data_IF_287010735839
#
_entry.id   IF_287010735839
#
_cell.length_a   1.000
_cell.length_b   1.000
_cell.length_c   1.000
_cell.angle_alpha   90.00
_cell.angle_beta   90.00
_cell.angle_gamma   90.00
#
_symmetry.space_group_name_H-M   'P 1'
#
loop_
_entity.id
_entity.type
_entity.pdbx_description
1 polymer ?
#
# COMPACT_ATOMS: atom_id res chain seq x y z
N UNK A 1 -18.87 -3.06 -30.29
CA UNK A 1 -19.52 -3.62 -28.94
C UNK A 1 -19.17 -2.04 -27.90
N UNK A 2 -20.76 -1.55 -27.69
CA UNK A 2 -20.65 0.00 -27.10
C UNK A 2 -19.95 -0.24 -25.79
N UNK A 3 -19.31 0.86 -26.42
CA UNK A 3 -17.89 1.56 -25.04
C UNK A 3 -18.84 2.51 -24.73
N UNK A 4 -19.86 2.75 -24.01
CA UNK A 4 -20.48 3.30 -23.12
C UNK A 4 -19.42 4.63 -22.76
N UNK A 5 -19.43 6.09 -23.05
CA UNK A 5 -18.16 6.77 -22.31
C UNK A 5 -18.61 7.35 -20.97
N UNK A 6 -18.03 7.29 -20.08
CA UNK A 6 -18.18 7.94 -18.71
C UNK A 6 -17.69 9.73 -19.13
N UNK A 7 -19.01 10.26 -18.78
CA UNK A 7 -18.69 11.74 -18.47
C UNK A 7 -17.43 12.12 -17.37
N UNK A 8 -17.12 12.88 -17.38
CA UNK A 8 -15.86 12.76 -16.06
C UNK A 8 -16.81 14.38 -15.58
N UNK A 9 -17.28 14.73 -13.99
CA UNK A 9 -18.19 15.79 -13.84
C UNK A 9 -16.90 16.69 -13.47
N UNK A 10 -16.43 17.15 -14.67
CA UNK A 10 -15.15 18.70 -13.71
C UNK A 10 -15.60 18.97 -13.14
N UNK A 11 -16.45 19.70 -12.28
CA UNK A 11 -16.65 20.10 -11.18
C UNK A 11 -16.52 19.69 -10.05
N UNK A 12 -17.37 18.76 -10.08
CA UNK A 12 -17.13 17.26 -8.92
C UNK A 12 -15.52 17.38 -8.39
N UNK A 13 -14.93 16.83 -9.72
CA UNK A 13 -13.63 16.78 -9.59
C UNK A 13 -12.41 17.77 -9.04
N UNK A 14 -12.53 19.42 -9.27
CA UNK A 14 -12.14 20.24 -8.86
C UNK A 14 -12.41 20.57 -7.68
N UNK A 15 -13.55 20.44 -7.49
CA UNK A 15 -14.29 20.50 -5.22
C UNK A 15 -13.39 19.45 -4.51
N UNK A 16 -13.12 18.48 -5.35
CA UNK A 16 -13.02 17.26 -5.20
C UNK A 16 -11.12 17.45 -4.59
N UNK A 17 -10.71 17.98 -5.64
CA UNK A 17 -9.38 18.02 -5.48
C UNK A 17 -8.71 19.10 -4.30
N UNK A 18 -9.88 20.25 -4.40
CA UNK A 18 -9.55 21.22 -4.00
C UNK A 18 -9.48 21.12 -1.93
N UNK A 19 -10.60 19.78 -1.61
CA UNK A 19 -10.42 19.06 -0.37
C UNK A 19 -9.36 18.53 0.20
N UNK A 20 -8.37 18.49 -1.23
CA UNK A 20 -7.03 17.61 -0.68
C UNK A 20 -5.78 18.78 -0.70
N UNK A 21 -6.11 19.98 -1.03
CA UNK A 21 -4.66 20.85 -1.58
C UNK A 21 -3.68 20.97 0.27
N UNK A 22 -4.08 20.64 1.32
CA UNK A 22 -3.65 20.53 2.45
C UNK A 22 -2.41 19.42 2.23
N UNK A 23 -3.09 18.21 1.57
CA UNK A 23 -1.82 17.04 1.71
C UNK A 23 -0.91 17.45 0.23
N UNK A 24 -0.90 18.25 -0.26
CA UNK A 24 -0.16 18.29 -1.77
C UNK A 24 0.83 19.49 -0.92
N UNK A 25 0.43 20.03 0.35
CA UNK A 25 1.06 21.11 0.81
C UNK A 25 2.37 20.54 1.49
N UNK A 26 1.84 19.64 1.79
CA UNK A 26 2.73 18.18 2.66
C UNK A 26 4.07 17.73 2.01
N UNK A 27 4.21 18.04 1.00
CA UNK A 27 5.20 17.72 -0.12
C UNK A 27 4.77 16.42 -0.75
N UNK A 28 3.66 16.07 -1.38
CA UNK A 28 3.11 14.75 -1.56
C UNK A 28 2.64 15.15 -2.60
N UNK A 29 2.77 14.46 -3.57
CA UNK A 29 2.33 14.99 -5.12
C UNK A 29 1.76 13.35 -5.82
N UNK A 30 1.93 12.78 -4.73
CA UNK A 30 0.97 11.14 -4.94
C UNK A 30 -0.14 11.51 -3.97
N UNK A 31 -1.52 10.93 -4.53
CA UNK A 31 -2.84 11.07 -3.79
C UNK A 31 -3.85 10.55 -4.54
N UNK A 32 -4.90 10.31 -3.87
CA UNK A 32 -6.30 10.06 -4.69
C UNK A 32 -6.89 11.54 -4.57
N UNK A 33 -7.35 11.94 -5.47
CA UNK A 33 -7.82 13.07 -5.94
C UNK A 33 -9.59 13.17 -5.91
N UNK A 34 -10.05 11.77 -6.12
CA UNK A 34 -11.40 11.65 -6.82
C UNK A 34 -11.84 10.02 -6.22
N UNK A 35 -12.44 10.38 -4.97
CA UNK A 35 -13.03 8.73 -4.40
C UNK A 35 -14.25 8.02 -4.34
N UNK A 36 -14.65 8.12 -5.38
CA UNK A 36 -16.28 7.77 -6.09
C UNK A 36 -17.63 7.91 -5.16
N UNK A 37 -17.95 7.41 -4.34
CA UNK A 37 -19.26 7.86 -3.15
C UNK A 37 -18.51 8.87 -2.16
N UNK A 38 -17.01 8.71 -1.67
CA UNK A 38 -16.54 9.35 -0.80
C UNK A 38 -16.99 10.92 -1.79
N UNK A 39 -17.14 10.94 -2.57
CA UNK A 39 -17.09 12.85 -3.42
C UNK A 39 -17.87 12.87 -4.38
N UNK A 40 -19.22 11.68 -4.17
CA UNK A 40 -20.68 12.05 -4.91
C UNK A 40 -20.63 11.23 -6.31
N UNK A 41 -19.97 10.88 -6.21
CA UNK A 41 -19.92 9.79 -7.74
C UNK A 41 -19.54 8.61 -7.50
N UNK A 42 -20.60 7.26 -7.40
CA UNK A 42 -20.14 6.07 -7.11
C UNK A 42 -19.79 5.33 -8.14
N UNK A 43 -18.27 4.52 -8.47
CA UNK A 43 -17.79 4.09 -9.41
C UNK A 43 -16.46 4.50 -10.48
N UNK A 44 -15.95 5.71 -9.65
CA UNK A 44 -15.16 6.72 -10.32
C UNK A 44 -13.97 6.71 -9.47
N UNK A 45 -12.90 6.19 -9.60
CA UNK A 45 -11.68 6.93 -8.70
C UNK A 45 -10.25 7.55 -9.56
N UNK A 46 -9.87 8.53 -8.99
CA UNK A 46 -8.97 9.31 -9.80
C UNK A 46 -7.66 9.30 -8.53
N UNK A 47 -7.05 8.91 -8.95
CA UNK A 47 -5.27 8.74 -8.23
C UNK A 47 -4.35 9.97 -9.23
N UNK A 48 -3.57 10.91 -8.53
CA UNK A 48 -2.91 11.92 -9.14
C UNK A 48 -1.31 11.60 -8.85
N UNK A 49 -0.51 11.18 -9.59
CA UNK A 49 1.07 10.97 -8.99
C UNK A 49 1.72 11.84 -10.20
N UNK A 50 1.65 13.46 -9.13
CA UNK A 50 2.60 14.63 -10.04
C UNK A 50 1.97 15.07 -11.56
N UNK A 51 0.59 15.23 -11.14
CA UNK A 51 -0.06 15.88 -12.18
C UNK A 51 -0.45 14.57 -13.38
N UNK A 52 0.19 12.89 -13.01
CA UNK A 52 -0.13 12.25 -13.87
C UNK A 52 -1.15 11.48 -13.43
N UNK A 53 -2.55 11.13 -13.87
CA UNK A 53 -3.53 10.66 -13.75
C UNK A 53 -4.04 9.40 -13.35
N UNK A 54 -4.40 8.73 -12.91
CA UNK A 54 -4.26 7.29 -12.69
C UNK A 54 -5.79 7.46 -12.60
N UNK A 55 -7.26 7.24 -13.59
CA UNK A 55 -8.54 6.99 -13.73
C UNK A 55 -8.96 5.67 -13.52
N UNK A 56 -9.84 5.22 -12.78
CA UNK A 56 -9.63 3.79 -12.50
C UNK A 56 -11.74 3.98 -12.26
N UNK A 57 -12.26 2.87 -13.03
CA UNK A 57 -13.54 2.49 -13.10
C UNK A 57 -13.82 0.90 -12.71
N UNK A 58 -15.00 0.65 -12.17
CA UNK A 58 -15.46 -0.57 -11.89
C UNK A 58 -16.42 -1.26 -12.85
N UNK A 59 -15.94 -0.86 -14.03
CA UNK A 59 -16.59 -1.37 -15.27
C UNK A 59 -16.09 -1.36 -16.57
N UNK A 60 -16.82 -1.14 -17.55
CA UNK A 60 -16.20 -1.44 -19.00
C UNK A 60 -16.18 -0.06 -19.73
N UNK A 61 -17.01 1.33 -18.48
CA UNK A 61 -16.92 2.70 -19.61
C UNK A 61 -15.71 3.27 -19.24
N UNK A 62 -15.38 3.57 -20.37
CA UNK A 62 -14.12 4.32 -20.43
C UNK A 62 -14.04 5.98 -20.48
N UNK A 63 -13.29 6.74 -19.60
CA UNK A 63 -13.69 8.07 -18.99
C UNK A 63 -13.60 8.74 -20.59
N UNK A 64 -14.53 10.02 -20.99
CA UNK A 64 -13.67 10.76 -21.45
C UNK A 64 -12.96 11.99 -20.50
N UNK A 65 -11.48 12.11 -21.69
CA UNK A 65 -10.84 12.57 -21.14
C UNK A 65 -11.39 14.42 -21.45
N UNK A 66 -11.41 15.31 -20.09
CA UNK A 66 -11.83 16.80 -20.15
C UNK A 66 -10.41 17.47 -20.41
N UNK A 67 -9.42 18.17 -20.99
CA UNK A 67 -8.11 19.00 -21.27
C UNK A 67 -8.42 19.92 -20.20
N UNK A 68 -9.65 20.35 -19.41
CA UNK A 68 -9.55 21.73 -18.59
C UNK A 68 -9.19 21.22 -17.46
N UNK A 69 -9.43 19.95 -16.90
CA UNK A 69 -8.81 19.34 -15.58
C UNK A 69 -7.76 19.62 -15.19
N UNK A 70 -6.90 19.80 -16.17
CA UNK A 70 -5.29 20.22 -15.07
C UNK A 70 -4.11 19.08 -15.19
N UNK A 71 -4.55 18.00 -15.57
CA UNK A 71 -3.79 16.62 -15.77
C UNK A 71 -2.62 16.83 -16.53
N UNK A 72 -1.90 16.56 -16.50
CA UNK A 72 -0.20 16.14 -17.42
C UNK A 72 -0.41 15.01 -18.85
N UNK A 73 -0.53 13.88 -18.00
CA UNK A 73 -1.13 12.32 -18.21
C UNK A 73 -2.40 12.44 -17.96
N UNK A 74 -3.07 11.45 -18.85
CA UNK A 74 -4.59 10.64 -18.79
C UNK A 74 -4.64 9.47 -18.50
N UNK A 75 -4.21 8.55 -17.70
CA UNK A 75 -4.45 6.75 -18.19
C UNK A 75 -5.59 6.37 -17.45
N UNK A 76 -6.38 5.35 -17.79
CA UNK A 76 -7.46 4.63 -17.62
C UNK A 76 -7.34 3.06 -17.43
N UNK A 77 -7.77 2.53 -16.03
CA UNK A 77 -8.03 1.19 -16.07
C UNK A 77 -9.39 0.93 -15.04
N UNK A 78 -9.93 -0.29 -16.07
CA UNK A 78 -11.23 -0.83 -15.16
C UNK A 78 -10.56 -1.88 -13.86
N UNK A 79 -10.84 -2.07 -13.15
CA UNK A 79 -10.82 -2.82 -11.96
C UNK A 79 -11.97 -4.17 -12.04
N UNK A 80 -12.29 -4.43 -12.75
CA UNK A 80 -12.75 -5.76 -13.01
C UNK A 80 -12.05 -6.73 -12.95
N UNK A 81 -12.63 -7.99 -12.04
CA UNK A 81 -11.55 -8.74 -11.77
C UNK A 81 -10.78 -9.84 -13.11
N UNK A 82 -11.67 -9.68 -13.65
CA UNK A 82 -11.77 -10.37 -15.33
C UNK A 82 -10.06 -8.97 -16.26
N UNK A 83 -9.90 -7.92 -16.25
CA UNK A 83 -8.74 -7.26 -16.53
C UNK A 83 -7.59 -7.22 -16.32
N UNK A 84 -7.01 -7.54 -16.53
CA UNK A 84 -5.09 -7.67 -16.24
C UNK A 84 -4.79 -7.01 -17.15
N UNK A 85 -5.25 -6.07 -17.85
CA UNK A 85 -4.63 -5.26 -18.62
C UNK A 85 -3.75 -4.48 -17.69
N UNK A 86 -2.56 -3.29 -18.28
CA UNK A 86 -2.20 -2.03 -18.11
C UNK A 86 -3.11 -1.01 -17.94
N UNK A 87 -2.95 -0.12 -17.37
CA UNK A 87 -3.48 1.21 -17.40
C UNK A 87 -3.41 1.98 -18.91
N UNK A 88 -4.23 2.11 -19.73
CA UNK A 88 -4.13 2.12 -20.93
C UNK A 88 -4.06 4.46 -21.04
N UNK A 89 -3.44 4.51 -21.72
CA UNK A 89 -3.30 6.12 -22.47
C UNK A 89 -3.90 6.60 -23.08
N UNK A 90 -5.23 7.78 -22.33
CA UNK A 90 -6.37 8.45 -22.80
C UNK A 90 -5.94 9.60 -23.69
N UNK A 91 -4.69 10.43 -22.63
CA UNK A 91 -4.52 12.00 -23.51
C UNK A 91 -3.33 12.34 -22.58
N UNK A 92 -3.12 13.50 -23.25
CA UNK A 92 -1.96 14.42 -22.50
C UNK A 92 -0.83 13.45 -23.14
N UNK A 93 0.49 13.92 -22.24
CA UNK A 93 1.78 13.47 -22.73
C UNK A 93 1.91 11.94 -22.29
N UNK A 94 2.38 11.23 -23.48
CA UNK A 94 2.41 9.88 -22.97
C UNK A 94 3.63 9.70 -21.91
N UNK A 95 3.70 8.75 -20.77
CA UNK A 95 4.46 8.48 -19.57
C UNK A 95 6.03 8.16 -20.27
N UNK A 96 6.83 8.44 -20.02
CA UNK A 96 8.20 7.40 -20.30
C UNK A 96 8.30 6.78 -18.44
N UNK A 97 7.94 5.75 -18.51
CA UNK A 97 8.06 4.90 -17.22
C UNK A 97 9.77 4.67 -17.18
N UNK A 98 10.03 4.45 -16.09
CA UNK A 98 9.72 4.51 -14.52
C UNK A 98 9.33 5.87 -14.83
N UNK A 99 8.86 6.87 -13.22
CA UNK A 99 8.94 8.14 -12.97
C UNK A 99 8.97 8.33 -11.73
N UNK A 100 9.52 9.00 -10.86
CA UNK A 100 9.14 9.76 -9.69
C UNK A 100 8.35 10.31 -9.09
N UNK A 101 7.94 10.32 -7.80
CA UNK A 101 6.46 10.93 -6.93
C UNK A 101 7.08 11.18 -5.68
N UNK A 102 6.37 12.50 -4.78
CA UNK A 102 6.72 12.37 -3.54
C UNK A 102 5.24 12.12 -2.85
N UNK A 103 5.74 11.18 -1.46
CA UNK A 103 4.99 11.18 -0.63
C UNK A 103 5.84 11.81 0.97
N UNK A 104 4.82 12.62 1.25
CA UNK A 104 5.57 12.88 2.90
C UNK A 104 6.70 13.46 2.83
N UNK A 105 7.12 14.02 1.50
CA UNK A 105 8.66 14.30 1.65
C UNK A 105 9.32 13.36 0.81
N UNK A 106 8.95 12.03 1.01
CA UNK A 106 9.77 10.81 0.65
C UNK A 106 9.03 10.50 -1.34
N UNK A 107 10.50 9.91 -1.67
CA UNK A 107 10.83 9.97 -3.47
C UNK A 107 10.33 7.96 -3.00
N UNK A 108 9.05 8.24 -4.21
CA UNK A 108 8.94 6.46 -4.83
C UNK A 108 8.56 6.32 -6.61
N UNK A 109 9.60 5.52 -6.88
CA UNK A 109 9.20 5.32 -7.99
C UNK A 109 7.99 4.58 -8.66
N UNK A 110 6.89 5.00 -9.60
CA UNK A 110 5.57 4.98 -10.24
C UNK A 110 5.74 3.97 -11.08
N UNK A 111 5.46 3.36 -12.08
CA UNK A 111 5.63 2.48 -13.53
C UNK A 111 4.34 1.80 -13.62
N UNK A 112 3.18 2.52 -14.18
CA UNK A 112 1.92 2.13 -15.06
C UNK A 112 1.60 0.26 -15.81
N UNK A 113 2.79 0.08 -16.00
CA UNK A 113 3.02 -0.56 -17.24
C UNK A 113 3.69 -2.17 -16.35
N UNK A 114 4.06 -2.09 -15.06
CA UNK A 114 4.83 -2.65 -14.32
C UNK A 114 3.88 -4.22 -13.96
N UNK A 115 2.96 -4.09 -14.25
CA UNK A 115 1.54 -4.80 -13.93
C UNK A 115 0.60 -4.66 -13.34
N UNK A 116 0.19 -5.37 -11.89
CA UNK A 116 -1.49 -5.19 -11.19
C UNK A 116 -1.11 -3.57 -10.48
N UNK A 117 -0.12 -3.62 -10.22
CA UNK A 117 -0.73 -1.80 -9.09
C UNK A 117 0.67 -1.34 -9.75
N UNK A 118 0.84 0.14 -9.53
CA UNK A 118 1.62 1.25 -9.93
C UNK A 118 3.02 1.34 -9.48
N UNK A 119 2.92 1.07 -8.13
CA UNK A 119 4.51 1.00 -7.67
C UNK A 119 4.40 1.39 -6.08
N UNK A 120 2.64 1.94 -6.26
CA UNK A 120 2.73 2.88 -4.05
C UNK A 120 0.99 2.28 -3.83
N UNK A 121 0.66 1.78 -2.28
CA UNK A 121 -0.65 2.09 -2.23
C UNK A 121 -0.47 3.14 -1.37
N UNK A 122 -1.58 4.35 -1.52
CA UNK A 122 -1.76 5.64 -1.54
C UNK A 122 -2.92 5.33 -0.46
N UNK A 123 -3.32 4.29 -0.56
CA UNK A 123 -4.36 4.07 0.62
C UNK A 123 -3.81 3.84 2.48
N UNK A 124 -2.20 3.58 2.36
CA UNK A 124 -1.00 3.27 3.36
C UNK A 124 -0.56 4.77 4.28
N UNK A 125 -0.50 5.59 3.43
CA UNK A 125 0.18 7.06 3.91
C UNK A 125 0.08 7.04 5.33
N UNK A 126 -0.94 7.18 6.11
CA UNK A 126 -0.92 7.18 7.37
C UNK A 126 -0.44 6.53 8.10
N UNK A 127 -0.42 4.91 8.03
CA UNK A 127 -0.06 3.90 8.30
C UNK A 127 1.67 4.34 8.12
N UNK A 128 2.15 4.55 6.77
CA UNK A 128 3.74 4.84 7.31
C UNK A 128 3.80 5.94 7.81
N UNK A 129 3.21 7.23 7.83
CA UNK A 129 3.63 8.45 8.57
C UNK A 129 3.42 7.58 9.89
N UNK A 130 2.87 7.19 10.76
CA UNK A 130 2.96 6.48 12.46
C UNK A 130 4.13 5.74 12.06
N UNK A 131 4.51 4.83 11.17
CA UNK A 131 5.57 4.08 11.23
C UNK A 131 6.70 5.02 11.79
N UNK A 132 6.54 5.61 11.04
CA UNK A 132 7.65 6.48 10.61
C UNK A 132 8.20 7.19 11.87
N UNK A 133 7.13 7.62 12.82
CA UNK A 133 7.50 8.60 14.36
C UNK A 133 7.74 7.25 15.10
N UNK A 134 7.43 6.09 14.89
CA UNK A 134 7.59 4.90 15.76
C UNK A 134 8.99 4.54 15.01
N UNK A 135 9.66 4.78 14.45
CA UNK A 135 10.95 3.52 13.93
C UNK A 135 12.18 4.07 14.57
N UNK A 136 12.06 5.24 14.81
CA UNK A 136 13.81 5.78 15.70
C UNK A 136 14.53 4.88 16.37
N UNK A 137 15.86 4.34 16.16
CA UNK A 137 16.50 3.40 16.22
C UNK A 137 15.73 1.79 16.59
N UNK A 138 14.94 1.68 15.82
CA UNK A 138 14.63 0.29 15.65
C UNK A 138 14.63 -0.87 14.85
N UNK A 139 14.62 -2.11 14.75
CA UNK A 139 14.73 -3.04 13.85
C UNK A 139 13.35 -3.37 13.29
N UNK A 140 13.41 -3.01 12.06
CA UNK A 140 11.76 -3.25 11.40
C UNK A 140 11.52 -4.42 10.30
N UNK A 141 10.89 -5.46 10.66
CA UNK A 141 10.65 -6.27 9.84
C UNK A 141 9.49 -6.08 8.69
N UNK A 142 9.68 -5.75 7.40
CA UNK A 142 8.28 -5.44 6.56
C UNK A 142 8.18 -6.67 5.71
N UNK A 143 7.43 -7.42 6.15
CA UNK A 143 6.99 -8.45 5.20
C UNK A 143 6.01 -8.32 4.51
N UNK A 144 6.20 -9.27 3.44
CA UNK A 144 4.88 -8.40 1.35
C UNK A 144 5.20 -7.23 1.74
N UNK A 145 6.97 -7.33 1.56
CA UNK A 145 7.56 -5.56 1.08
C UNK A 145 6.91 -5.32 0.26
N UNK A 146 6.77 -5.47 -0.75
CA UNK A 146 6.48 -5.30 -2.62
C UNK A 146 7.56 -4.24 -2.99
N UNK A 147 7.18 -2.89 -3.17
CA UNK A 147 8.20 -1.76 -3.71
C UNK A 147 8.93 -1.24 -2.47
N UNK A 148 8.87 -1.89 -0.71
CA UNK A 148 9.50 -1.50 0.39
C UNK A 148 9.08 -0.47 0.68
N UNK A 149 8.14 0.53 0.00
CA UNK A 149 7.60 1.72 1.00
C UNK A 149 7.34 1.88 2.33
N UNK A 150 6.59 1.24 2.95
CA UNK A 150 7.15 0.84 4.40
C UNK A 150 8.62 1.02 5.17
N UNK A 151 9.30 0.02 4.43
CA UNK A 151 11.34 -0.27 4.52
C UNK A 151 11.76 1.54 4.31
N UNK A 152 11.32 1.73 3.12
CA UNK A 152 11.87 3.44 3.12
C UNK A 152 11.59 3.69 3.87
N UNK A 153 10.05 4.74 4.43
CA UNK A 153 9.84 5.33 5.54
C UNK A 153 10.16 5.20 6.72
N UNK A 154 10.15 3.58 7.16
CA UNK A 154 10.81 2.95 8.42
C UNK A 154 11.83 3.97 8.53
N UNK A 155 13.11 3.65 7.45
CA UNK A 155 14.30 3.71 6.99
C UNK A 155 14.80 5.28 7.78
N UNK A 156 13.89 6.02 7.09
CA UNK A 156 14.02 7.50 7.49
C UNK A 156 13.49 7.83 8.63
N UNK A 157 12.54 6.86 9.10
CA UNK A 157 12.70 6.82 10.31
C UNK A 157 13.53 6.79 11.49
N UNK A 158 14.69 6.24 10.38
CA UNK A 158 16.31 5.89 11.50
C UNK A 158 15.70 4.07 12.53
N UNK A 159 15.14 3.27 11.58
CA UNK A 159 15.31 2.39 11.71
C UNK A 159 16.35 1.55 10.88
N UNK A 160 16.98 0.05 11.34
CA UNK A 160 17.21 -0.78 10.31
C UNK A 160 16.21 -1.46 9.86
N UNK A 161 16.36 -2.01 8.70
CA UNK A 161 15.13 -2.82 8.29
C UNK A 161 15.46 -3.94 7.54
N UNK A 162 14.66 -5.56 7.44
CA UNK A 162 14.54 -5.91 6.74
C UNK A 162 13.63 -6.37 5.72
N UNK A 163 12.98 -6.16 4.32
CA UNK A 163 12.58 -6.41 3.61
C UNK A 163 12.55 -7.56 2.86
N UNK A 164 11.08 -8.32 3.32
CA UNK A 164 11.13 -9.78 2.37
C UNK A 164 9.53 -9.82 1.83
N UNK A 165 9.85 -10.73 0.69
CA UNK A 165 9.15 -10.67 -0.03
C UNK A 165 8.84 -11.22 -0.91
N UNK A 166 7.99 -11.74 -1.65
CA UNK A 166 8.19 -13.00 -2.94
C UNK A 166 8.61 -12.85 -4.09
N UNK A 167 8.89 -11.53 -4.60
CA UNK A 167 9.18 -11.29 -6.01
C UNK A 167 10.67 -10.79 -5.44
N UNK A 168 12.02 -10.83 -6.13
CA UNK A 168 13.22 -10.25 -6.46
C UNK A 168 13.00 -9.33 -7.18
N UNK A 169 11.65 -8.69 -8.20
CA UNK A 169 11.77 -7.91 -8.90
C UNK A 169 11.13 -6.91 -8.18
N UNK A 170 10.34 -6.68 -6.73
CA UNK A 170 9.69 -5.94 -6.05
C UNK A 170 10.82 -5.55 -5.07
N UNK A 171 11.82 -6.35 -4.65
CA UNK A 171 12.55 -6.07 -4.00
C UNK A 171 14.05 -5.10 -4.47
N UNK A 172 14.24 -5.47 -5.86
CA UNK A 172 15.25 -4.32 -7.13
C UNK A 172 14.54 -2.98 -7.13
N UNK A 173 12.86 -2.96 -7.13
CA UNK A 173 12.38 -2.03 -7.26
C UNK A 173 13.04 -1.57 -5.54
N UNK A 174 12.45 -1.93 -4.84
CA UNK A 174 12.56 -1.54 -3.24
C UNK A 174 14.28 -0.79 -2.85
N UNK A 175 15.06 -1.40 -3.67
CA UNK A 175 16.31 -0.93 -3.60
C UNK A 175 16.24 0.26 -3.72
N UNK A 176 15.67 0.64 -5.35
CA UNK A 176 16.16 2.15 -6.10
C UNK A 176 14.98 2.71 -4.81
N UNK A 177 14.04 2.90 -4.68
CA UNK A 177 13.08 3.58 -3.53
C UNK A 177 14.20 4.13 -2.01
N UNK A 178 15.01 3.21 -2.06
CA UNK A 178 16.08 3.40 -1.48
C UNK A 178 17.07 4.67 -1.25
N UNK A 179 17.36 4.30 -2.50
CA UNK A 179 18.67 5.25 -3.33
C UNK A 179 17.99 6.57 -3.45
N UNK A 180 16.56 6.30 -3.68
CA UNK A 180 16.01 7.74 -4.44
C UNK A 180 15.96 8.59 -3.09
N UNK A 181 15.78 7.94 -1.80
CA UNK A 181 15.50 8.19 -0.44
C UNK A 181 16.71 8.77 0.03
N UNK A 182 18.42 8.74 -0.34
CA UNK A 182 19.62 8.47 -0.08
C UNK A 182 19.95 7.19 0.80
N UNK A 183 19.31 6.32 1.32
CA UNK A 183 19.43 5.23 2.21
C UNK A 183 20.37 4.43 1.33
N UNK A 184 21.34 4.07 2.38
CA UNK A 184 21.92 3.55 1.95
C UNK A 184 22.02 1.73 2.26
N UNK A 185 21.87 0.92 1.46
CA UNK A 185 21.55 -0.51 1.53
C UNK A 185 22.45 -0.77 2.98
N UNK A 186 23.52 -0.84 3.16
CA UNK A 186 24.33 -0.85 4.19
C UNK A 186 23.85 -2.31 5.09
N UNK A 187 22.96 -1.36 6.21
CA UNK A 187 22.45 -2.67 7.38
C UNK A 187 20.87 -3.21 7.21
N UNK A 188 20.58 -2.49 5.75
CA UNK A 188 18.86 -3.15 5.54
C UNK A 188 19.39 -4.51 4.70
N UNK A 189 18.52 -5.05 4.89
CA UNK A 189 18.37 -6.43 4.08
C UNK A 189 17.31 -6.76 3.47
N UNK A 190 17.86 -7.49 2.58
CA UNK A 190 16.43 -7.63 1.22
C UNK A 190 16.86 -9.15 0.88
N UNK A 191 15.46 -9.42 1.50
CA UNK A 191 15.38 -11.13 1.39
C UNK A 191 14.09 -11.35 0.61
N UNK A 192 14.94 -12.66 -0.39
CA UNK A 192 13.46 -13.15 -1.12
C UNK A 192 12.98 -14.53 -0.26
N UNK A 193 11.99 -14.85 -0.67
CA UNK A 193 12.10 -16.07 0.11
C UNK A 193 9.82 -15.95 0.49
N UNK A 194 9.01 -16.62 1.09
CA UNK A 194 8.22 -17.02 1.75
C UNK A 194 8.16 -16.65 3.09
N UNK A 195 7.43 -15.71 3.19
CA UNK A 195 6.74 -14.93 4.37
C UNK A 195 6.89 -16.14 5.76
N UNK A 196 6.28 -16.92 5.82
CA UNK A 196 5.93 -17.44 6.88
C UNK A 196 7.12 -18.99 6.98
N UNK A 197 7.80 -19.18 5.59
CA UNK A 197 8.95 -20.22 5.97
C UNK A 197 10.84 -18.90 6.76
N UNK A 198 10.15 -18.19 6.06
CA UNK A 198 11.28 -16.71 6.95
C UNK A 198 10.68 -16.72 8.76
N UNK A 199 9.67 -16.35 8.79
CA UNK A 199 9.48 -16.06 10.32
C UNK A 199 9.48 -17.68 10.85
N UNK A 200 9.26 -18.58 10.16
CA UNK A 200 10.12 -20.12 11.20
C UNK A 200 11.49 -19.85 11.48
N UNK A 201 12.05 -19.24 10.16
CA UNK A 201 13.48 -19.54 10.67
C UNK A 201 13.83 -18.79 11.33
N UNK A 202 13.83 -17.44 11.89
CA UNK A 202 14.01 -16.10 12.78
C UNK A 202 13.38 -16.28 13.73
N UNK A 203 12.42 -17.04 13.91
CA UNK A 203 11.77 -17.83 15.43
C UNK A 203 13.07 -18.79 15.50
N UNK A 204 13.51 -19.78 14.64
CA UNK A 204 14.60 -20.43 15.61
C UNK A 204 15.79 -20.30 15.25
N UNK A 205 16.69 -19.31 15.15
CA UNK A 205 17.30 -18.57 15.08
C UNK A 205 17.20 -17.45 16.49
N UNK A 206 15.94 -17.19 16.73
CA UNK A 206 16.16 -16.40 17.87
C UNK A 206 16.16 -14.97 17.15
N UNK A 207 16.07 -14.54 16.21
CA UNK A 207 16.19 -13.38 15.49
C UNK A 207 14.86 -12.73 15.93
N UNK A 208 15.07 -11.36 16.63
CA UNK A 208 13.99 -11.19 16.79
C UNK A 208 13.89 -9.16 16.57
N UNK A 209 12.54 -8.52 16.70
CA UNK A 209 12.45 -7.14 15.85
C UNK A 209 11.43 -6.39 16.61
N UNK A 210 11.87 -4.98 16.73
CA UNK A 210 10.68 -4.28 17.53
C UNK A 210 9.80 -3.71 16.73
N UNK A 211 9.56 -4.10 15.62
CA UNK A 211 8.34 -3.91 14.96
C UNK A 211 8.03 -4.62 13.59
N UNK A 212 6.99 -5.34 13.28
CA UNK A 212 7.00 -6.22 12.37
C UNK A 212 5.51 -6.21 11.52
N UNK A 213 5.70 -5.41 10.03
CA UNK A 213 4.78 -5.56 9.43
C UNK A 213 4.48 -6.77 8.66
N UNK A 214 2.42 -6.99 8.63
CA UNK A 214 2.03 -7.91 8.04
C UNK A 214 0.94 -7.01 7.20
N UNK A 215 1.38 -7.08 5.85
CA UNK A 215 0.38 -6.22 4.82
C UNK A 215 0.10 -7.31 3.47
N UNK A 216 -0.61 -9.08 4.28
CA UNK A 216 -0.68 -9.73 2.88
C UNK A 216 -1.39 -9.14 1.91
N UNK A 217 -1.11 -9.56 0.59
CA UNK A 217 -2.21 -9.54 -0.23
C UNK A 217 -3.52 -10.72 0.01
N UNK A 218 -4.77 -9.68 -0.13
CA UNK A 218 -5.86 -10.51 0.06
C UNK A 218 -6.39 -12.49 -0.15
N UNK A 219 -5.28 -12.52 -1.40
CA UNK A 219 -5.21 -14.40 -1.96
C UNK A 219 -3.81 -14.19 -2.66
N UNK A 220 -3.10 -15.05 -2.00
CA UNK A 220 -1.76 -15.68 -2.89
C UNK A 220 -1.10 -17.17 -2.90
N UNK A 221 -1.22 -17.67 -3.95
CA UNK A 221 -0.37 -18.66 -3.86
C UNK A 221 0.94 -18.98 -3.71
N UNK A 222 1.57 -20.07 -2.84
CA UNK A 222 2.88 -19.73 -2.70
C UNK A 222 3.41 -20.55 -3.95
N UNK A 223 4.91 -21.34 -3.49
CA UNK A 223 6.34 -21.97 -4.60
C UNK A 223 5.39 -22.95 -4.47
N UNK A 224 5.07 -23.67 -3.56
CA UNK A 224 3.92 -25.18 -3.34
C UNK A 224 2.82 -25.36 -3.62
N UNK A 225 1.78 -24.63 -3.96
CA UNK A 225 0.71 -24.34 -4.57
C UNK A 225 -0.24 -24.40 -3.09
N UNK A 226 0.19 -23.89 -2.03
CA UNK A 226 -0.92 -23.65 -0.81
C UNK A 226 -1.12 -22.12 -0.89
N UNK A 227 -2.51 -21.83 -0.62
CA UNK A 227 -3.31 -20.68 -0.70
C UNK A 227 -3.67 -20.32 0.24
N UNK A 228 -2.87 -18.98 0.50
CA UNK A 228 -3.07 -18.11 1.85
C UNK A 228 -4.30 -17.24 1.49
N UNK A 229 -5.26 -17.57 2.50
CA UNK A 229 -6.57 -16.83 2.40
C UNK A 229 -7.10 -15.97 3.84
N UNK A 230 -6.82 -14.49 3.39
CA UNK A 230 -6.67 -13.86 4.79
C UNK A 230 -7.68 -14.17 5.96
N UNK A 231 -8.62 -14.90 5.40
CA UNK A 231 -9.71 -15.73 6.82
C UNK A 231 -9.46 -16.32 6.77
N UNK A 232 -8.84 -17.40 6.68
CA UNK A 232 -8.41 -18.52 6.72
C UNK A 232 -7.07 -18.84 7.87
N UNK A 233 -5.72 -18.05 7.29
CA UNK A 233 -4.42 -17.71 7.24
C UNK A 233 -3.75 -16.96 8.58
N UNK A 234 -4.26 -16.00 8.27
CA UNK A 234 -4.17 -14.19 8.83
C UNK A 234 -3.83 -14.72 10.38
N UNK A 235 -4.77 -15.44 10.96
CA UNK A 235 -4.17 -15.51 12.43
C UNK A 235 -2.93 -16.69 13.44
N UNK A 236 -2.81 -17.44 12.19
CA UNK A 236 -1.41 -18.40 11.66
C UNK A 236 -0.59 -17.32 11.82
N UNK A 237 -0.04 -16.31 10.74
CA UNK A 237 0.75 -15.18 10.60
C UNK A 237 1.21 -14.24 11.53
N UNK A 238 0.40 -14.17 12.64
CA UNK A 238 0.05 -13.00 13.72
C UNK A 238 0.21 -13.72 14.82
N UNK A 239 0.51 -15.26 14.98
CA UNK A 239 0.77 -16.05 16.48
C UNK A 239 2.00 -16.31 16.09
N UNK A 240 2.76 -16.26 14.51
CA UNK A 240 3.90 -16.71 14.43
C UNK A 240 4.85 -15.45 14.05
N UNK A 241 4.94 -14.47 14.06
CA UNK A 241 5.34 -12.95 13.72
C UNK A 241 5.69 -12.24 15.08
N UNK A 242 4.41 -13.05 15.90
CA UNK A 242 4.30 -12.26 17.41
C UNK A 242 5.44 -13.16 17.84
N UNK A 243 5.79 -14.35 17.78
CA UNK A 243 7.05 -15.24 18.41
C UNK A 243 8.41 -14.57 17.81
N UNK A 244 8.78 -13.60 16.83
CA UNK A 244 9.64 -12.99 16.11
C UNK A 244 9.76 -11.55 17.14
N UNK A 245 9.04 -11.14 17.83
CA UNK A 245 8.94 -9.87 18.65
C UNK A 245 10.18 -9.77 19.71
N UNK A 246 10.58 -8.26 19.73
CA UNK A 246 11.57 -8.30 21.13
C UNK A 246 10.30 -8.16 21.87
N UNK A 247 10.91 -7.74 23.41
CA UNK A 247 9.87 -7.46 24.27
C UNK A 247 9.18 -6.11 24.36
N UNK A 248 8.36 -5.60 24.13
CA UNK A 248 7.44 -4.49 24.18
C UNK A 248 7.58 -3.58 22.52
N UNK A 249 7.49 -4.83 22.27
CA UNK A 249 7.77 -4.68 20.47
C UNK A 249 6.02 -4.50 20.22
N UNK A 250 6.42 -4.59 18.73
CA UNK A 250 4.86 -4.28 17.77
C UNK A 250 4.41 -5.09 16.68
N UNK A 251 3.21 -4.87 16.08
CA UNK A 251 2.57 -5.76 15.35
C UNK A 251 1.94 -5.03 14.55
N UNK A 252 2.32 -4.34 13.38
CA UNK A 252 0.81 -3.48 11.96
C UNK A 252 0.47 -4.52 11.30
N UNK A 253 -0.96 -5.10 11.63
CA UNK A 253 -1.45 -5.84 11.15
C UNK A 253 -2.66 -4.92 9.94
N UNK A 254 -2.65 -5.03 8.91
CA UNK A 254 -2.95 -4.61 7.62
C UNK A 254 -3.69 -5.64 6.65
N UNK A 255 -4.91 -5.28 5.93
CA UNK A 255 -5.46 -6.19 4.69
C UNK A 255 -6.58 -5.30 4.35
N UNK A 256 -6.66 -5.43 2.92
CA UNK A 256 -7.52 -4.86 2.46
C UNK A 256 -8.76 -5.06 1.55
N UNK A 257 -8.71 -6.60 2.47
CA UNK A 257 -10.22 -7.45 2.45
C UNK A 257 -11.26 -7.09 2.12
N UNK A 258 -12.08 -6.51 1.71
CA UNK A 258 -13.41 -6.12 1.77
C UNK A 258 -14.47 -6.65 2.28
N UNK A 259 -14.68 -8.09 2.23
CA UNK A 259 -15.36 -8.53 2.64
C UNK A 259 -14.98 -9.18 4.49
N UNK A 260 -13.91 -9.13 4.63
CA UNK A 260 -14.23 -8.81 6.30
C UNK A 260 -14.64 -7.66 7.03
N UNK A 261 -15.05 -8.06 8.26
CA UNK A 261 -15.58 -6.38 9.00
C UNK A 261 -13.99 -6.09 10.01
N UNK A 262 -13.93 -4.76 10.58
CA UNK A 262 -13.24 -4.54 11.18
C UNK A 262 -13.08 -5.50 12.73
N UNK A 263 -14.59 -5.97 13.06
CA UNK A 263 -14.41 -5.87 14.89
C UNK A 263 -14.20 -8.25 14.15
N UNK A 264 -14.55 -8.26 13.09
CA UNK A 264 -13.93 -9.74 12.94
C UNK A 264 -12.39 -10.26 12.39
N UNK A 265 -11.71 -8.74 11.80
CA UNK A 265 -10.27 -8.66 12.03
C UNK A 265 -9.60 -8.54 13.38
N UNK A 266 -10.15 -7.69 14.21
CA UNK A 266 -9.94 -7.43 15.55
C UNK A 266 -9.70 -9.03 16.25
N UNK A 267 -11.14 -9.77 15.91
CA UNK A 267 -11.27 -10.58 16.31
C UNK A 267 -10.32 -11.93 16.16
N UNK A 268 -9.92 -11.71 14.31
CA UNK A 268 -8.87 -12.96 14.34
C UNK A 268 -7.40 -12.77 15.03
N UNK A 269 -6.98 -11.25 14.97
CA UNK A 269 -5.43 -10.54 15.94
C UNK A 269 -5.61 -11.26 17.47
N UNK A 270 -7.04 -11.01 17.72
CA UNK A 270 -6.83 -11.33 19.34
C UNK A 270 -6.46 -12.42 19.69
N UNK A 271 -7.61 -13.33 19.18
CA UNK A 271 -7.57 -14.95 19.09
C UNK A 271 -6.14 -15.73 18.63
N UNK A 272 -5.53 -15.06 18.03
CA UNK A 272 -4.04 -15.79 17.47
C UNK A 272 -3.17 -15.42 18.72
N UNK A 273 -3.11 -14.49 19.56
CA UNK A 273 -1.87 -14.04 20.73
C UNK A 273 -2.46 -14.98 21.91
N UNK A 274 -2.18 -15.51 22.77
CA UNK A 274 -2.18 -16.14 24.20
C UNK A 274 -2.41 -15.25 25.08
N UNK A 275 -1.59 -13.67 25.65
CA UNK A 275 -2.23 -12.64 26.23
C UNK A 275 -2.37 -11.01 25.76
N UNK A 276 -3.26 -10.87 26.59
CA UNK A 276 -4.05 -9.41 25.87
C UNK A 276 -2.94 -8.36 25.39
N UNK A 277 -3.46 -7.78 24.57
CA UNK A 277 -1.87 -6.89 24.07
C UNK A 277 -2.96 -5.34 24.05
N UNK A 278 -2.30 -4.62 23.94
CA UNK A 278 -3.09 -2.97 23.60
C UNK A 278 -3.21 -3.23 22.32
N UNK A 279 -4.31 -2.85 21.55
CA UNK A 279 -4.80 -2.84 19.99
C UNK A 279 -5.43 -1.33 19.81
N UNK A 280 -4.92 -0.75 18.52
CA UNK A 280 -4.69 0.74 18.29
C UNK A 280 -5.01 0.99 16.60
N UNK A 281 -6.61 1.24 16.52
CA UNK A 281 -6.53 0.78 14.88
C UNK A 281 -6.13 2.10 14.50
N UNK A 282 -5.57 1.33 12.95
CA UNK A 282 -4.98 2.65 12.16
C UNK A 282 -5.81 2.92 11.55
N UNK A 283 -5.79 4.39 10.45
CA UNK A 283 -6.76 5.17 10.25
C UNK A 283 -6.84 5.07 8.14
N UNK A 284 -7.55 5.69 7.36
CA UNK A 284 -7.55 5.38 6.42
C UNK A 284 -7.03 7.07 6.18
N UNK A 285 -5.88 7.29 5.18
CA UNK A 285 -5.78 8.74 4.75
C UNK A 285 -6.71 9.47 4.38
N UNK A 286 -6.45 11.21 4.89
CA UNK A 286 -8.39 11.44 4.25
C UNK A 286 -8.86 11.99 3.29
N UNK A 287 -7.84 11.24 2.23
CA UNK A 287 -8.41 11.49 0.76
C UNK A 287 -8.94 10.55 0.01
N UNK A 288 -9.01 9.02 1.37
CA UNK A 288 -9.68 8.05 0.81
C UNK A 288 -11.16 8.27 1.77
N UNK A 289 -12.09 9.25 1.19
CA UNK A 289 -13.53 9.30 2.01
C UNK A 289 -14.58 8.75 1.62
N UNK A 290 -14.60 7.94 0.60
CA UNK A 290 -15.41 6.47 0.73
C UNK A 290 -15.29 5.19 1.69
N UNK A 291 -15.63 3.81 1.10
CA UNK A 291 -15.55 3.10 1.97
C UNK A 291 -14.30 2.83 2.92
N UNK A 292 -14.65 2.42 4.16
CA UNK A 292 -13.26 1.97 4.65
C UNK A 292 -12.94 0.35 4.81
N UNK A 293 -11.81 -0.03 3.46
CA UNK A 293 -12.11 -1.12 3.44
C UNK A 293 -10.90 -1.80 3.44
N UNK A 294 -9.96 -0.74 3.74
CA UNK A 294 -8.45 -1.21 4.61
C UNK A 294 -8.90 -1.25 6.31
N UNK A 295 -8.11 -2.41 6.73
CA UNK A 295 -8.36 -2.61 8.09
C UNK A 295 -7.03 -2.78 8.48
N UNK A 296 -6.75 -1.97 9.22
CA UNK A 296 -5.13 -1.98 10.09
C UNK A 296 -5.26 -1.74 11.25
N UNK A 297 -4.36 -2.42 11.80
CA UNK A 297 -4.53 -2.67 13.75
C UNK A 297 -2.78 -2.52 14.16
N UNK A 298 -2.60 -1.72 15.00
CA UNK A 298 -1.32 -1.62 15.61
C UNK A 298 -1.75 -2.25 17.27
N UNK A 299 -0.69 -3.56 17.10
CA UNK A 299 -0.51 -4.79 18.51
C UNK A 299 0.51 -3.90 19.15
N UNK A 300 0.09 -4.12 20.31
CA UNK A 300 1.81 -3.48 21.15
C UNK A 300 1.90 -4.37 22.36
N UNK A 301 3.04 -5.66 22.40
CA UNK A 301 3.13 -6.48 23.26
C UNK A 301 3.92 -5.75 24.48
#
# INVERSE_FOLDING_TARGET
MDTQTLIIPAAKISRAAEKRRTIRENQTDALRIFDGSGDGLNGLLIDDFGGRWLVQTFDKRTPAPDPGLGFRSLYWKSLLKTNTLAPIHLAGEPLHAPFLVRESGLWFEIDFQAGLSPGLFLDQRSNRLKLQSLAREKTVLNTFAYTCAFGVTAAVGGAVTVNLDLSCHYLEWGKRNYAYNDIQIGEHEFIHGEVFEWLRRFQRRGRKFDIIILDPPTFSRDRKSKIFRVRDDYGDLVALAAKCLNRDGMLFCSTNFRAISFGDFLRILTHAIEKPVKTVPGSMPPDFTGEKYLRTVWMQF
#
